data_IF_847964249592
#
_entry.id   IF_847964249592
#
_cell.length_a   1.000
_cell.length_b   1.000
_cell.length_c   1.000
_cell.angle_alpha   90.00
_cell.angle_beta   90.00
_cell.angle_gamma   90.00
#
_symmetry.space_group_name_H-M   'P 1'
#
loop_
_entity.id
_entity.type
_entity.pdbx_description
1 polymer ?
#
# COMPACT_ATOMS: atom_id res chain seq x y z
N UNK A 1 -22.64 16.01 -22.86
CA UNK A 1 -22.83 15.32 -21.56
C UNK A 1 -20.69 15.08 -20.85
N UNK A 2 -21.16 16.18 -19.67
CA UNK A 2 -19.43 16.01 -19.02
C UNK A 2 -18.75 14.60 -19.02
N UNK A 3 -17.56 14.46 -19.55
CA UNK A 3 -16.93 13.50 -19.79
C UNK A 3 -16.33 13.25 -17.83
N UNK A 4 -16.77 12.30 -17.61
CA UNK A 4 -16.18 11.65 -16.58
C UNK A 4 -15.08 11.59 -15.70
N UNK A 5 -13.74 12.15 -15.38
CA UNK A 5 -12.20 12.24 -15.20
C UNK A 5 -12.44 10.93 -14.48
N UNK A 6 -11.53 10.10 -15.38
CA UNK A 6 -11.30 8.75 -15.02
C UNK A 6 -10.63 9.03 -13.87
N UNK A 7 -10.70 8.22 -12.20
CA UNK A 7 -10.29 8.48 -11.03
C UNK A 7 -8.58 7.40 -11.24
N UNK A 8 -7.42 7.70 -11.48
CA UNK A 8 -6.28 7.42 -11.60
C UNK A 8 -5.84 6.84 -10.18
N UNK A 9 -5.86 5.72 -9.87
CA UNK A 9 -5.08 5.06 -8.51
C UNK A 9 -3.29 4.89 -8.98
N UNK A 10 -2.70 5.33 -8.15
CA UNK A 10 -1.38 5.02 -7.81
C UNK A 10 -1.55 3.14 -7.23
N UNK A 11 -0.31 2.71 -7.74
CA UNK A 11 -0.21 1.02 -7.07
C UNK A 11 1.40 0.96 -6.99
N UNK A 12 1.91 1.03 -6.00
CA UNK A 12 3.00 0.45 -5.42
C UNK A 12 3.35 -0.72 -4.96
N UNK A 13 2.47 -1.58 -4.27
CA UNK A 13 2.56 -3.10 -4.03
C UNK A 13 2.21 -4.36 -4.87
N UNK A 14 1.62 -4.98 -4.13
CA UNK A 14 1.21 -6.55 -4.79
C UNK A 14 0.64 -5.98 -5.90
N UNK A 15 -0.54 -5.08 -6.33
CA UNK A 15 -1.21 -4.71 -7.39
C UNK A 15 -0.39 -4.15 -8.26
N UNK A 16 0.88 -4.12 -8.40
CA UNK A 16 1.68 -3.39 -9.82
C UNK A 16 1.78 -4.52 -10.79
N UNK A 17 2.36 -4.81 -11.87
CA UNK A 17 2.36 -5.85 -13.23
C UNK A 17 3.42 -6.66 -12.54
N UNK A 18 3.10 -8.19 -12.64
CA UNK A 18 3.93 -9.19 -12.20
C UNK A 18 4.18 -9.43 -10.98
N UNK A 19 2.90 -8.81 -9.69
CA UNK A 19 2.93 -8.99 -8.85
C UNK A 19 1.63 -9.68 -8.05
N UNK A 20 1.68 -10.42 -6.95
CA UNK A 20 0.88 -11.38 -6.96
C UNK A 20 -0.66 -11.38 -6.72
N UNK A 21 -0.95 -10.05 -6.47
CA UNK A 21 -2.41 -9.70 -6.53
C UNK A 21 -2.75 -8.55 -8.43
N UNK A 22 -1.91 -8.58 -8.90
CA UNK A 22 -2.10 -7.83 -10.14
C UNK A 22 -3.46 -8.10 -10.77
N UNK A 23 -4.02 -9.50 -10.74
CA UNK A 23 -4.81 -10.15 -11.80
C UNK A 23 -6.57 -9.83 -11.23
N UNK A 24 -6.46 -9.09 -9.97
CA UNK A 24 -7.50 -8.54 -9.43
C UNK A 24 -8.06 -6.98 -10.11
N UNK A 25 -6.88 -6.45 -10.52
CA UNK A 25 -6.61 -4.90 -11.21
C UNK A 25 -7.26 -5.15 -13.21
N UNK A 26 -6.86 -6.75 -13.35
CA UNK A 26 -7.10 -7.33 -14.66
C UNK A 26 -8.52 -7.77 -14.92
N UNK A 27 -8.97 -8.17 -13.63
CA UNK A 27 -10.56 -8.46 -13.62
C UNK A 27 -11.55 -7.18 -13.33
N UNK A 28 -11.09 -6.04 -12.50
CA UNK A 28 -11.78 -4.59 -12.70
C UNK A 28 -11.51 -4.02 -14.02
N UNK A 29 -11.11 -4.27 -15.43
CA UNK A 29 -10.53 -3.77 -16.39
C UNK A 29 -10.42 -2.40 -16.51
N UNK A 30 -9.36 -2.05 -15.58
CA UNK A 30 -8.68 -1.27 -15.33
C UNK A 30 -7.34 -0.66 -15.94
N UNK A 31 -7.22 -0.43 -16.60
CA UNK A 31 -6.31 -0.15 -17.95
C UNK A 31 -5.19 0.42 -17.04
N UNK A 32 -3.88 0.47 -17.43
CA UNK A 32 -2.55 1.17 -17.03
C UNK A 32 -2.27 2.08 -17.78
N UNK A 33 -1.96 3.32 -17.31
CA UNK A 33 -1.72 4.87 -17.44
C UNK A 33 -0.41 4.63 -17.82
N UNK A 34 0.94 4.50 -16.92
CA UNK A 34 2.07 5.07 -16.58
C UNK A 34 2.59 4.30 -15.96
N UNK A 35 3.72 4.44 -15.81
CA UNK A 35 4.84 4.21 -14.43
C UNK A 35 4.88 5.69 -14.32
N UNK A 36 4.93 5.90 -12.66
CA UNK A 36 5.39 7.09 -11.67
C UNK A 36 5.80 6.94 -10.55
N UNK A 37 6.18 8.11 -9.91
CA UNK A 37 6.65 7.53 -8.34
C UNK A 37 5.86 9.29 -7.62
N UNK A 38 5.93 9.22 -6.61
CA UNK A 38 4.99 9.79 -5.45
C UNK A 38 6.08 11.58 -5.86
N UNK A 39 5.28 12.46 -5.70
CA UNK A 39 5.90 14.13 -6.12
C UNK A 39 6.71 14.03 -4.18
N UNK A 40 5.99 13.58 -3.72
CA UNK A 40 6.32 13.89 -1.80
C UNK A 40 7.16 12.28 -1.55
N UNK A 41 7.97 12.86 -0.45
CA UNK A 41 8.42 11.41 0.39
C UNK A 41 7.13 10.45 0.73
N UNK A 42 6.79 9.17 0.72
CA UNK A 42 6.14 8.04 1.54
C UNK A 42 6.94 7.00 2.26
N UNK A 43 6.73 7.33 2.93
CA UNK A 43 6.98 5.37 4.00
C UNK A 43 6.58 4.36 3.50
N UNK A 44 7.59 3.91 2.87
CA UNK A 44 7.19 2.54 2.49
C UNK A 44 7.64 1.33 3.38
N UNK A 45 6.94 0.03 4.19
CA UNK A 45 7.67 -1.05 5.24
C UNK A 45 7.40 -1.74 4.51
N UNK A 46 7.44 -2.78 4.82
CA UNK A 46 7.13 -4.24 4.88
C UNK A 46 7.11 -4.82 6.56
N UNK A 47 6.37 -5.20 6.60
CA UNK A 47 5.66 -5.57 7.84
C UNK A 47 4.97 -6.85 8.61
N UNK A 48 4.61 -7.64 9.41
CA UNK A 48 3.58 -8.28 9.64
C UNK A 48 2.22 -8.19 9.66
N UNK A 49 1.83 -6.97 9.28
CA UNK A 49 0.96 -6.62 8.64
C UNK A 49 0.34 -5.73 7.43
N UNK A 50 1.68 -5.78 6.69
CA UNK A 50 1.93 -5.07 5.38
C UNK A 50 0.52 -6.18 3.93
N UNK A 51 -0.03 -5.27 2.89
CA UNK A 51 -0.50 -6.11 2.60
C UNK A 51 -1.97 -6.62 2.77
N UNK A 52 -2.57 -6.09 4.33
CA UNK A 52 -3.43 -7.03 5.01
C UNK A 52 -4.73 -6.62 4.55
N UNK A 53 -6.31 -6.80 4.77
CA UNK A 53 -7.50 -6.84 4.54
C UNK A 53 -7.90 -5.19 3.81
N UNK A 54 -8.59 -5.41 2.97
CA UNK A 54 -9.79 -4.18 2.38
C UNK A 54 -10.53 -3.73 3.90
N UNK A 55 -10.08 -2.26 4.27
CA UNK A 55 -10.91 -1.89 5.18
C UNK A 55 -10.00 -1.74 6.91
N UNK A 56 -8.58 -1.84 6.40
CA UNK A 56 -7.64 -1.70 7.17
C UNK A 56 -6.65 -0.55 6.51
N UNK A 57 -6.61 -0.48 5.08
CA UNK A 57 -6.12 1.36 4.62
C UNK A 57 -7.36 1.85 4.09
N UNK A 58 -6.83 3.46 4.46
CA UNK A 58 -7.44 4.23 3.62
C UNK A 58 -7.41 4.97 2.24
N UNK A 59 -8.35 5.57 1.29
CA UNK A 59 -7.40 5.85 -0.10
C UNK A 59 -7.54 7.37 0.30
N UNK A 60 -6.09 7.63 0.24
CA UNK A 60 -6.03 9.52 0.14
C UNK A 60 -5.26 9.95 -1.14
N UNK A 61 -5.84 11.29 -1.52
CA UNK A 61 -5.47 11.87 -2.65
C UNK A 61 -3.73 12.09 -2.71
N UNK A 62 -3.15 11.79 -3.36
CA UNK A 62 -1.48 12.06 -3.66
C UNK A 62 -1.30 12.71 -5.21
N UNK A 63 -0.30 13.53 -5.15
CA UNK A 63 0.26 14.08 -6.52
C UNK A 63 1.98 12.87 -6.88
N UNK A 64 1.08 12.53 -8.02
CA UNK A 64 2.40 11.50 -8.83
C UNK A 64 3.12 12.52 -9.75
N UNK A 65 4.56 12.09 -10.46
CA UNK A 65 5.24 12.22 -11.13
C UNK A 65 5.11 11.34 -12.18
N UNK A 66 4.94 11.09 -13.47
CA UNK A 66 4.61 10.16 -14.15
C UNK A 66 6.30 9.87 -15.17
N UNK A 67 6.94 8.68 -14.96
CA UNK A 67 8.24 8.62 -15.28
C UNK A 67 8.20 8.89 -16.96
N UNK A 68 9.24 9.61 -17.50
CA UNK A 68 9.60 9.81 -18.86
C UNK A 68 9.06 11.45 -18.97
N UNK A 69 7.71 11.52 -18.71
CA UNK A 69 6.74 13.20 -19.12
C UNK A 69 7.58 14.11 -18.24
N UNK A 70 7.49 13.73 -16.89
CA UNK A 70 7.82 14.39 -15.73
C UNK A 70 6.18 15.60 -15.18
N UNK A 71 5.31 14.81 -15.74
CA UNK A 71 4.28 15.55 -15.77
C UNK A 71 3.08 15.13 -14.10
N UNK A 72 3.10 16.09 -13.74
CA UNK A 72 2.35 16.02 -12.60
C UNK A 72 1.01 15.54 -12.45
N UNK A 73 0.26 14.28 -11.75
CA UNK A 73 -0.91 14.01 -12.02
C UNK A 73 -1.28 13.58 -10.56
N UNK A 74 -2.83 14.12 -10.44
CA UNK A 74 -3.53 14.01 -9.15
C UNK A 74 -3.59 12.51 -9.26
N UNK A 75 -3.72 11.76 -8.00
CA UNK A 75 -4.08 10.19 -8.22
C UNK A 75 -4.92 9.93 -6.37
N UNK A 76 -5.24 8.88 -6.45
CA UNK A 76 -5.35 7.77 -5.05
C UNK A 76 -4.54 7.25 -4.93
N UNK A 77 -4.74 7.26 -3.64
CA UNK A 77 -3.36 5.50 -3.45
C UNK A 77 -3.80 5.14 -2.02
N UNK A 78 -3.18 3.81 -1.39
CA UNK A 78 -4.29 3.28 -0.55
C UNK A 78 -3.36 2.89 0.53
N UNK A 79 -3.21 3.79 1.55
CA UNK A 79 -2.36 3.92 2.69
C UNK A 79 -2.94 3.29 4.12
N UNK A 80 -2.01 2.83 4.86
CA UNK A 80 -2.49 2.34 6.22
C UNK A 80 -3.41 3.21 6.89
N UNK A 81 -3.92 2.57 7.63
CA UNK A 81 -4.87 3.54 8.57
C UNK A 81 -4.23 4.55 9.68
N UNK A 82 -4.15 6.11 10.05
CA UNK A 82 -3.38 6.66 10.78
C UNK A 82 -3.06 6.36 12.14
N UNK A 83 -4.61 5.58 12.83
CA UNK A 83 -4.67 5.17 13.60
C UNK A 83 -3.94 3.96 14.40
N UNK A 84 -2.96 3.61 13.45
CA UNK A 84 -2.00 2.36 13.65
C UNK A 84 -1.03 2.88 13.24
N UNK A 85 -0.71 4.09 11.77
CA UNK A 85 0.05 3.57 10.95
C UNK A 85 1.63 3.85 11.07
N UNK A 86 1.71 5.35 12.19
CA UNK A 86 3.00 6.06 12.60
C UNK A 86 3.62 4.76 13.33
N UNK A 87 2.45 3.89 14.68
CA UNK A 87 3.17 3.22 15.54
C UNK A 87 3.79 1.65 14.80
N UNK A 88 3.28 1.34 14.14
CA UNK A 88 3.26 0.32 12.89
C UNK A 88 4.84 0.41 12.03
N UNK A 89 4.68 1.56 11.88
CA UNK A 89 6.18 2.10 11.32
C UNK A 89 6.98 2.07 12.30
N UNK A 90 7.08 2.92 13.29
CA UNK A 90 8.38 2.55 14.59
C UNK A 90 8.43 1.16 14.72
N UNK A 91 7.97 0.27 14.68
CA UNK A 91 7.94 -1.22 15.25
C UNK A 91 8.29 -1.51 14.13
N UNK A 92 8.03 -1.36 13.10
CA UNK A 92 8.90 -2.34 11.87
C UNK A 92 10.34 -1.73 11.74
N UNK A 93 10.75 -0.71 12.49
CA UNK A 93 12.29 -0.26 12.49
C UNK A 93 12.72 1.11 11.86
N UNK A 94 11.22 1.78 11.79
CA UNK A 94 11.12 3.50 11.46
C UNK A 94 11.86 3.63 10.11
N UNK A 95 12.50 4.89 9.85
CA UNK A 95 13.65 5.57 9.06
C UNK A 95 14.30 3.94 8.30
N UNK A 96 15.13 3.40 9.47
CA UNK A 96 16.07 2.16 8.50
C UNK A 96 15.26 1.17 7.89
N UNK A 97 13.70 0.84 8.18
CA UNK A 97 13.17 0.20 7.40
C UNK A 97 12.34 0.68 6.08
N UNK A 98 12.45 1.47 5.82
CA UNK A 98 11.27 2.22 4.38
C UNK A 98 12.68 1.77 3.59
N UNK A 99 11.63 1.20 2.69
CA UNK A 99 12.15 0.75 0.65
C UNK A 99 11.94 1.53 0.26
N UNK A 100 12.60 2.03 -0.54
CA UNK A 100 12.24 2.93 -1.89
C UNK A 100 11.56 2.03 -2.90
N UNK A 101 11.46 1.21 -3.11
CA UNK A 101 10.34 0.30 -3.60
C UNK A 101 10.02 -0.95 -3.47
N UNK A 102 8.54 -1.70 -3.71
CA UNK A 102 8.28 -2.78 -3.42
C UNK A 102 8.82 -3.78 -4.62
N UNK A 103 9.56 -4.67 -4.15
CA UNK A 103 10.77 -5.37 -5.41
C UNK A 103 9.76 -6.84 -5.28
N UNK A 104 10.44 -7.37 -6.31
CA UNK A 104 10.04 -8.67 -6.20
C UNK A 104 10.70 -9.74 -5.45
N UNK A 105 11.81 -9.58 -4.56
CA UNK A 105 12.27 -10.28 -3.44
C UNK A 105 11.14 -9.94 -1.80
N UNK A 106 10.55 -8.64 -2.20
CA UNK A 106 9.95 -8.36 -1.27
C UNK A 106 8.68 -9.52 -1.23
N UNK A 107 7.96 -9.80 -2.78
CA UNK A 107 7.18 -10.48 -3.38
C UNK A 107 6.69 -11.84 -2.65
N UNK A 108 7.97 -11.84 -2.52
CA UNK A 108 8.41 -13.84 -2.29
C UNK A 108 7.69 -14.09 -0.91
N UNK A 109 7.96 -13.09 0.12
CA UNK A 109 7.51 -13.34 1.53
C UNK A 109 6.05 -12.79 1.32
N UNK A 110 4.94 -12.55 -0.15
CA UNK A 110 4.21 -12.50 0.28
C UNK A 110 2.62 -13.40 1.21
N UNK A 111 2.47 -13.13 1.49
CA UNK A 111 1.00 -14.10 2.36
C UNK A 111 -0.23 -13.89 1.54
N UNK A 112 -1.27 -14.88 1.06
CA UNK A 112 -2.03 -14.62 0.10
C UNK A 112 -3.38 -14.93 1.33
N UNK A 113 -4.65 -13.86 0.65
CA UNK A 113 -5.14 -13.56 1.89
C UNK A 113 -6.25 -15.11 2.26
N UNK A 114 -6.35 -15.68 0.99
CA UNK A 114 -6.58 -17.10 1.30
C UNK A 114 -5.82 -18.20 2.96
N UNK A 115 -4.67 -17.56 3.01
CA UNK A 115 -4.18 -18.28 3.52
C UNK A 115 -3.60 -17.71 5.09
N UNK A 116 -4.00 -16.67 5.45
CA UNK A 116 -4.21 -15.65 6.36
C UNK A 116 -4.98 -16.39 7.31
N UNK A 117 -4.93 -16.25 8.65
CA UNK A 117 -5.36 -16.88 9.77
C UNK A 117 -6.84 -15.78 10.42
N UNK A 118 -6.44 -14.52 9.97
CA UNK A 118 -7.23 -13.84 10.26
C UNK A 118 -7.97 -12.85 9.70
N UNK A 119 -9.67 -12.65 10.40
CA UNK A 119 -10.65 -11.72 8.67
C UNK A 119 -9.77 -10.07 9.00
N UNK A 120 -10.78 -9.11 8.55
CA UNK A 120 -10.30 -7.73 8.61
C UNK A 120 -10.72 -7.58 9.98
N UNK A 121 -11.69 -7.80 11.16
CA UNK A 121 -11.09 -7.23 11.88
C UNK A 121 -10.16 -7.80 13.14
N UNK A 122 -10.46 -9.16 13.42
CA UNK A 122 -9.48 -9.98 13.86
C UNK A 122 -8.10 -9.39 13.66
N UNK A 123 -7.54 -9.03 12.26
CA UNK A 123 -6.36 -8.53 11.71
C UNK A 123 -6.07 -6.96 12.24
N UNK A 124 -7.20 -6.35 12.59
CA UNK A 124 -6.98 -4.59 13.32
C UNK A 124 -6.92 -4.89 14.80
N UNK A 125 -7.05 -6.19 15.10
CA UNK A 125 -7.34 -6.38 16.48
C UNK A 125 -5.68 -6.84 16.71
N UNK A 126 -4.95 -7.74 16.37
CA UNK A 126 -3.65 -8.02 16.22
C UNK A 126 -2.74 -6.84 15.70
N UNK A 127 -3.12 -6.09 15.14
CA UNK A 127 -1.87 -4.93 14.47
C UNK A 127 -2.31 -4.10 16.37
N UNK A 128 -3.61 -4.08 16.64
CA UNK A 128 -3.29 -2.98 17.69
C UNK A 128 -2.79 -3.90 18.89
N UNK A 129 -2.58 -4.78 18.97
CA UNK A 129 -2.02 -6.10 20.32
C UNK A 129 -0.60 -5.81 19.79
N UNK A 130 -0.49 -5.69 18.29
CA UNK A 130 1.19 -5.55 18.20
C UNK A 130 1.88 -4.03 18.77
N UNK A 131 1.02 -3.22 17.72
CA UNK A 131 1.23 -1.65 18.50
C UNK A 131 1.69 -1.70 19.98
N UNK A 132 0.18 -2.03 20.87
CA UNK A 132 0.44 -1.99 22.14
C UNK A 132 1.70 -2.85 23.32
N UNK A 133 1.96 -4.10 22.46
CA UNK A 133 2.78 -4.51 23.06
C UNK A 133 4.63 -4.01 23.02
N UNK A 134 4.60 -2.95 22.77
CA UNK A 134 6.05 -1.71 23.00
C UNK A 134 5.79 -0.63 24.07
N UNK A 135 4.36 -1.01 24.79
CA UNK A 135 5.26 -0.01 26.37
C UNK A 135 5.45 -1.26 27.26
N UNK A 136 6.80 -1.02 27.06
CA UNK A 136 7.70 -1.21 28.61
C UNK A 136 8.74 -1.42 27.34
N UNK A 137 9.61 -0.20 27.03
CA UNK A 137 11.14 -0.08 27.74
C UNK A 137 11.29 1.46 27.02
#
# INVERSE_FOLDING_TARGET
MAEATPTMVFVYGTLKRGFPNHSLLVASATPFVGAASTAEPASLIIGPYSGTHIGVYERRPITVVVDGSGEVVQAEAYFAHPSYAEALWRRCGGEEAEIGEYTVDHAGEYVPKSERLADAAGLIDAIHKFVATATDN
#
